data_IF_441909094172
#
_entry.id   IF_441909094172
#
_cell.length_a   1.000
_cell.length_b   1.000
_cell.length_c   1.000
_cell.angle_alpha   90.00
_cell.angle_beta   90.00
_cell.angle_gamma   90.00
#
_symmetry.space_group_name_H-M   'P 1'
#
loop_
_entity.id
_entity.type
_entity.pdbx_description
1 polymer ?
#
# COMPACT_ATOMS: atom_id res chain seq x y z
N UNK A 1 22.52 14.63 9.74
CA UNK A 1 21.38 15.54 9.46
C UNK A 1 20.86 15.66 8.21
N UNK A 2 21.30 14.88 7.32
CA UNK A 2 20.56 14.84 6.03
C UNK A 2 19.62 13.88 5.31
N UNK A 3 18.38 14.04 5.51
CA UNK A 3 17.25 13.17 5.27
C UNK A 3 16.95 13.78 3.85
N UNK A 4 17.23 12.63 2.54
CA UNK A 4 16.55 13.34 1.29
C UNK A 4 15.66 12.10 1.10
N UNK A 5 14.18 12.32 1.87
CA UNK A 5 13.21 11.88 1.02
C UNK A 5 12.54 12.59 -0.25
N UNK A 6 12.52 11.78 -1.42
CA UNK A 6 11.96 12.47 -2.57
C UNK A 6 10.15 11.76 -2.35
N UNK A 7 9.61 13.16 -2.27
CA UNK A 7 8.47 13.25 -2.48
C UNK A 7 7.83 12.87 -4.18
N UNK A 8 7.91 11.87 -4.78
CA UNK A 8 7.29 11.93 -6.17
C UNK A 8 5.71 12.38 -6.03
N UNK A 9 5.56 13.67 -5.52
CA UNK A 9 4.43 14.34 -5.67
C UNK A 9 4.36 15.00 -7.13
N UNK A 10 3.81 14.44 -8.46
CA UNK A 10 3.85 15.63 -9.63
C UNK A 10 2.82 16.06 -9.56
N UNK A 11 2.81 17.21 -9.61
CA UNK A 11 2.11 18.77 -9.88
C UNK A 11 0.80 18.32 -10.58
N UNK A 12 0.26 18.27 -10.62
CA UNK A 12 -1.23 18.69 -11.25
C UNK A 12 -1.29 18.05 -12.39
N UNK A 13 -0.57 17.03 -12.85
CA UNK A 13 -0.62 15.74 -14.20
C UNK A 13 -0.35 14.70 -13.67
N UNK A 14 -1.50 14.24 -13.88
CA UNK A 14 -1.67 12.64 -13.76
C UNK A 14 -0.30 11.79 -14.00
N UNK A 15 0.05 10.71 -13.27
CA UNK A 15 0.87 9.48 -13.94
C UNK A 15 0.38 8.87 -15.01
N UNK A 16 -0.33 8.85 -16.18
CA UNK A 16 -0.53 8.01 -17.21
C UNK A 16 0.46 7.14 -17.46
N UNK A 17 1.10 5.76 -16.27
CA UNK A 17 1.64 4.71 -16.80
C UNK A 17 2.18 4.19 -15.83
N UNK A 18 2.92 3.23 -16.25
CA UNK A 18 3.59 1.82 -15.78
C UNK A 18 4.19 2.70 -14.49
N UNK A 19 4.44 2.68 -13.08
CA UNK A 19 5.12 2.93 -11.90
C UNK A 19 6.07 2.02 -11.36
N UNK A 20 7.03 1.56 -11.69
CA UNK A 20 8.02 0.48 -10.78
C UNK A 20 9.11 1.54 -9.81
N UNK A 21 9.13 1.34 -8.63
CA UNK A 21 10.18 1.03 -7.56
C UNK A 21 11.17 0.40 -7.64
N UNK A 22 11.87 0.14 -6.97
CA UNK A 22 13.40 -0.98 -6.62
C UNK A 22 13.85 -0.61 -5.87
N UNK A 23 14.33 -1.09 -4.91
CA UNK A 23 15.33 -1.20 -3.86
C UNK A 23 15.21 -0.12 -3.12
N UNK A 24 14.01 0.62 -3.16
CA UNK A 24 13.86 2.18 -2.22
C UNK A 24 14.09 2.10 -0.86
N UNK A 25 14.32 2.89 -0.09
CA UNK A 25 13.86 3.18 1.66
C UNK A 25 12.98 4.25 1.50
N UNK A 26 11.88 4.12 2.90
CA UNK A 26 11.03 5.02 2.75
C UNK A 26 11.10 4.99 4.41
N UNK A 27 11.52 6.24 5.42
CA UNK A 27 11.60 6.30 6.74
C UNK A 27 11.23 7.90 7.27
N UNK A 28 10.24 7.82 8.29
CA UNK A 28 10.37 8.69 9.34
C UNK A 28 9.41 9.94 8.37
N UNK A 29 8.75 9.11 7.58
CA UNK A 29 7.68 10.31 6.62
C UNK A 29 6.46 10.92 7.42
N UNK A 30 5.67 11.90 7.21
CA UNK A 30 4.52 12.76 8.17
C UNK A 30 3.04 12.04 7.45
N UNK A 31 3.05 11.10 6.01
CA UNK A 31 1.76 10.87 6.32
C UNK A 31 1.99 9.49 5.26
N UNK A 32 2.91 8.45 6.22
CA UNK A 32 3.33 6.98 5.44
C UNK A 32 4.15 6.58 4.42
N UNK A 33 5.30 5.60 4.05
CA UNK A 33 6.19 5.44 2.94
C UNK A 33 5.83 5.83 1.69
N UNK A 34 5.54 5.01 1.27
CA UNK A 34 4.86 4.87 -0.61
C UNK A 34 3.54 4.81 -0.43
N UNK A 35 2.60 5.91 -1.32
CA UNK A 35 1.47 5.70 -1.60
C UNK A 35 1.18 5.92 -3.30
N UNK A 36 0.42 5.02 -3.54
CA UNK A 36 0.14 4.54 -5.05
C UNK A 36 -1.61 5.18 -5.11
N UNK A 37 -1.92 6.30 -5.16
CA UNK A 37 -3.24 6.72 -4.80
C UNK A 37 -4.46 6.33 -5.87
N UNK A 38 -5.16 6.73 -5.35
CA UNK A 38 -6.49 6.00 -6.38
C UNK A 38 -6.57 6.83 -7.80
N UNK A 39 -6.22 7.85 -7.95
CA UNK A 39 -6.10 8.87 -9.12
C UNK A 39 -4.87 8.61 -10.12
N UNK A 40 -3.98 7.74 -9.70
CA UNK A 40 -3.16 7.45 -10.67
C UNK A 40 -3.54 6.08 -11.81
N UNK A 41 -3.33 6.71 -12.80
CA UNK A 41 -3.26 5.44 -14.15
C UNK A 41 -2.75 5.02 -14.38
N UNK A 42 -2.85 3.40 -14.28
CA UNK A 42 -1.81 2.36 -14.96
C UNK A 42 -1.11 1.21 -13.48
N UNK A 43 -0.56 0.50 -13.81
CA UNK A 43 -0.07 -0.80 -12.82
C UNK A 43 1.51 0.14 -12.36
N UNK A 44 1.26 -0.89 -10.62
CA UNK A 44 2.19 -0.54 -9.65
C UNK A 44 3.11 -1.67 -9.32
N UNK A 45 4.20 -1.36 -9.41
CA UNK A 45 5.21 -2.41 -9.23
C UNK A 45 5.98 -1.63 -8.19
N UNK A 46 6.32 -2.82 -6.74
CA UNK A 46 7.00 -2.04 -5.72
C UNK A 46 8.14 -3.45 -5.28
N UNK A 47 9.14 -3.34 -5.72
CA UNK A 47 10.19 -4.64 -5.32
C UNK A 47 10.88 -4.13 -4.59
N UNK A 48 11.68 -4.71 -3.77
CA UNK A 48 12.82 -4.67 -2.85
C UNK A 48 12.76 -3.48 -2.10
N UNK A 49 11.76 -3.35 -1.76
CA UNK A 49 11.71 -1.69 -0.63
C UNK A 49 11.65 -1.79 0.28
N UNK A 50 11.80 -0.59 1.44
CA UNK A 50 11.50 -0.89 2.85
C UNK A 50 10.99 0.29 3.28
N UNK A 51 9.87 0.41 4.48
CA UNK A 51 8.96 1.34 4.55
C UNK A 51 9.01 1.33 6.07
N UNK A 52 9.32 2.41 7.06
CA UNK A 52 9.38 2.14 8.90
C UNK A 52 9.22 3.57 9.30
N UNK A 53 9.07 3.61 10.28
CA UNK A 53 9.25 4.18 11.40
C UNK A 53 8.25 5.46 10.86
N UNK A 54 7.01 5.86 10.02
CA UNK A 54 6.07 7.25 9.95
C UNK A 54 5.29 7.46 11.23
N UNK A 55 5.13 8.08 10.95
CA UNK A 55 4.15 8.78 12.61
C UNK A 55 2.90 9.77 11.89
N UNK A 56 3.03 9.94 11.31
CA UNK A 56 1.45 10.63 10.45
C UNK A 56 0.25 10.26 11.32
N UNK A 57 -1.30 10.99 10.87
CA UNK A 57 -2.46 10.04 10.84
C UNK A 57 -2.45 8.79 10.13
N UNK A 58 -1.99 9.19 8.81
CA UNK A 58 -2.35 7.86 8.08
C UNK A 58 -0.11 7.45 8.17
N UNK A 59 -0.24 6.17 8.91
CA UNK A 59 0.91 5.88 9.48
C UNK A 59 1.19 4.32 8.72
N UNK A 60 1.15 4.34 7.16
CA UNK A 60 1.80 3.21 6.74
C UNK A 60 2.79 3.17 6.19
N UNK A 61 3.62 1.60 5.68
CA UNK A 61 4.52 1.38 5.15
C UNK A 61 4.39 1.67 3.75
N UNK A 62 3.30 1.02 2.92
CA UNK A 62 3.05 0.96 1.84
C UNK A 62 1.63 1.16 2.14
N UNK A 63 1.28 1.99 0.66
CA UNK A 63 -0.25 1.81 0.16
C UNK A 63 -0.55 1.70 -1.19
N UNK A 64 -1.08 0.81 -1.20
CA UNK A 64 -1.85 0.47 -2.54
C UNK A 64 -3.57 1.04 -2.78
N UNK A 65 -3.80 1.99 -3.34
CA UNK A 65 -5.54 2.35 -3.61
C UNK A 65 -5.73 1.57 -4.43
N UNK A 66 -7.17 1.45 -4.82
CA UNK A 66 -8.07 0.83 -5.65
C UNK A 66 -7.81 1.95 -6.85
N UNK A 67 -8.02 1.91 -8.18
CA UNK A 67 -8.21 3.24 -9.32
C UNK A 67 -9.82 3.58 -8.88
N UNK A 68 -9.49 5.08 -9.68
CA UNK A 68 -11.26 5.09 -9.71
C UNK A 68 -11.49 5.36 -12.02
N UNK A 69 -10.36 4.71 -12.40
CA UNK A 69 -10.63 5.15 -13.61
C UNK A 69 -10.88 3.04 -14.29
N UNK A 70 -10.82 3.19 -15.78
CA UNK A 70 -11.07 1.63 -16.23
C UNK A 70 -10.15 0.72 -15.67
N UNK A 71 -11.09 -0.65 -16.03
CA UNK A 71 -10.54 -1.62 -15.15
C UNK A 71 -8.66 -2.51 -15.41
N UNK A 72 -9.04 -2.45 -14.10
CA UNK A 72 -7.50 -4.04 -14.49
C UNK A 72 -6.18 -3.74 -14.10
N UNK A 73 -5.67 -2.67 -13.53
CA UNK A 73 -4.29 -2.55 -13.40
C UNK A 73 -3.64 -3.16 -11.76
N UNK A 74 -2.78 -4.41 -12.39
CA UNK A 74 -2.41 -5.20 -10.95
C UNK A 74 -1.71 -4.14 -10.74
N UNK A 75 -1.26 -3.95 -9.21
CA UNK A 75 -0.72 -3.28 -8.24
C UNK A 75 0.28 -4.97 -7.36
N UNK A 76 1.34 -4.60 -7.07
CA UNK A 76 1.94 -5.15 -6.68
C UNK A 76 2.74 -4.82 -5.55
N UNK A 77 2.62 -5.40 -4.84
CA UNK A 77 4.38 -5.00 -3.63
C UNK A 77 4.81 -6.54 -3.35
N UNK A 78 6.16 -6.83 -3.56
CA UNK A 78 7.03 -8.04 -3.07
C UNK A 78 8.49 -7.87 -2.90
N UNK A 79 8.52 -8.99 -2.19
CA UNK A 79 10.12 -8.79 -1.66
C UNK A 79 10.23 -7.79 -0.75
N UNK A 80 9.20 -7.16 -0.01
CA UNK A 80 9.67 -6.01 0.53
C UNK A 80 9.44 -6.05 1.74
N UNK A 81 9.95 -5.08 2.63
CA UNK A 81 10.01 -5.22 4.11
C UNK A 81 9.27 -3.72 4.76
N UNK A 82 8.29 -3.74 5.66
CA UNK A 82 7.63 -2.83 6.37
C UNK A 82 7.83 -3.43 8.03
N UNK A 83 8.12 -1.86 8.45
CA UNK A 83 8.46 -2.29 10.00
C UNK A 83 7.92 -0.93 11.01
N UNK A 84 7.76 -1.10 12.29
CA UNK A 84 7.48 0.00 12.63
C UNK A 84 6.82 1.38 12.35
N UNK A 85 5.47 0.78 11.60
CA UNK A 85 4.45 1.63 11.05
C UNK A 85 3.42 0.92 12.13
N UNK A 86 2.40 2.18 11.86
CA UNK A 86 0.83 1.28 12.31
C UNK A 86 0.68 0.20 11.28
N UNK A 87 0.01 0.75 10.42
CA UNK A 87 -0.25 -0.12 9.26
C UNK A 87 1.30 -0.89 8.37
N UNK A 88 1.87 -1.91 8.22
CA UNK A 88 2.94 -2.35 7.55
C UNK A 88 2.49 -2.32 5.82
N UNK A 89 1.31 -3.02 5.34
CA UNK A 89 1.02 -2.95 3.85
C UNK A 89 -0.98 -2.29 4.54
N UNK A 90 -1.28 -1.22 3.37
CA UNK A 90 -2.65 -0.98 3.50
C UNK A 90 -3.37 -1.05 1.72
N UNK A 91 -4.15 -1.74 2.18
CA UNK A 91 -4.59 -1.55 0.97
C UNK A 91 -5.99 -1.12 0.93
N UNK A 92 -5.98 0.17 0.51
CA UNK A 92 -7.23 1.07 0.19
C UNK A 92 -8.10 0.84 -0.77
N UNK A 93 -9.80 0.10 -0.83
CA UNK A 93 -10.31 0.50 -1.71
C UNK A 93 -11.65 1.10 -2.23
N UNK A 94 -11.43 1.87 -3.13
CA UNK A 94 -12.79 2.79 -3.13
C UNK A 94 -13.85 2.18 -4.55
N UNK A 95 -14.87 1.77 -4.65
CA UNK A 95 -15.29 1.90 -5.52
C UNK A 95 -15.28 0.68 -6.86
N UNK A 96 -13.98 0.10 -7.17
CA UNK A 96 -13.93 -0.17 -8.26
C UNK A 96 -12.79 -1.89 -8.08
N UNK A 97 -12.46 -2.33 -9.74
CA UNK A 97 -11.55 -3.80 -9.74
C UNK A 97 -10.52 -3.64 -9.85
N UNK A 98 -9.85 -3.72 -8.78
CA UNK A 98 -8.59 -4.07 -8.94
C UNK A 98 -7.94 -4.76 -7.88
N UNK A 99 -7.09 -5.90 -8.65
CA UNK A 99 -6.96 -6.49 -8.16
C UNK A 99 -5.18 -6.67 -7.57
N UNK A 100 -4.63 -7.15 -6.32
CA UNK A 100 -3.46 -6.86 -5.64
C UNK A 100 -2.90 -7.56 -5.24
N UNK A 101 -1.59 -8.06 -5.75
CA UNK A 101 -0.62 -8.66 -5.14
C UNK A 101 0.10 -8.69 -3.97
N UNK A 102 0.14 -8.98 -3.13
CA UNK A 102 1.80 -9.12 -1.96
C UNK A 102 2.13 -10.15 -2.13
N UNK A 103 3.50 -10.27 -2.07
CA UNK A 103 4.14 -11.79 -1.83
C UNK A 103 5.41 -11.66 -1.66
N UNK A 104 6.17 -12.74 -1.04
CA UNK A 104 7.45 -12.78 -0.20
C UNK A 104 7.69 -11.20 0.67
N UNK A 105 6.57 -10.32 1.11
CA UNK A 105 7.08 -9.52 2.07
C UNK A 105 7.61 -9.72 3.34
N UNK A 106 8.16 -8.95 4.17
CA UNK A 106 8.20 -9.39 5.28
C UNK A 106 7.39 -8.10 6.13
N UNK A 107 6.99 -8.56 7.28
CA UNK A 107 6.12 -6.82 8.15
C UNK A 107 6.54 -7.14 9.34
N UNK A 108 7.17 -6.47 10.12
CA UNK A 108 7.39 -6.96 11.50
C UNK A 108 6.96 -5.39 12.25
N UNK A 109 6.57 -5.85 13.80
CA UNK A 109 6.71 -4.78 14.80
C UNK A 109 5.46 -3.30 14.19
N UNK A 110 4.31 -3.62 13.41
CA UNK A 110 3.28 -2.62 12.94
C UNK A 110 2.32 -3.51 13.09
N UNK A 111 1.45 -2.18 14.18
CA UNK A 111 -0.02 -2.97 14.39
C UNK A 111 -0.64 -3.76 13.57
N UNK A 112 -0.72 -3.30 12.83
CA UNK A 112 -1.36 -4.02 10.98
C UNK A 112 -0.51 -4.73 10.35
N UNK A 113 -0.12 -5.89 10.40
CA UNK A 113 0.46 -6.27 8.73
C UNK A 113 -0.19 -6.24 7.71
N UNK A 114 -1.01 -6.78 7.06
CA UNK A 114 -1.86 -6.14 6.18
C UNK A 114 -2.76 -6.00 6.62
N UNK A 115 -3.39 -4.45 6.25
CA UNK A 115 -4.60 -4.16 6.67
C UNK A 115 -5.74 -3.32 5.44
N UNK A 116 -6.43 -4.45 4.89
CA UNK A 116 -7.62 -4.27 3.99
C UNK A 116 -8.14 -3.58 4.11
N UNK A 117 -8.67 -2.14 4.14
CA UNK A 117 -10.20 -1.08 4.25
C UNK A 117 -11.11 -1.19 2.36
N UNK A 118 -12.32 -1.44 2.84
CA UNK A 118 -13.01 -1.54 1.51
C UNK A 118 -14.22 -0.66 1.65
N UNK A 119 -14.30 0.68 0.65
CA UNK A 119 -15.51 1.46 0.54
C UNK A 119 -16.44 1.47 -0.10
N UNK A 120 -17.63 1.68 0.30
CA UNK A 120 -18.55 1.51 -0.99
C UNK A 120 -19.25 -0.35 -1.40
N UNK A 121 -20.44 0.10 -2.36
CA UNK A 121 -21.00 -1.50 -2.50
C UNK A 121 -20.23 -2.24 -3.63
N UNK A 122 -19.37 -2.86 -3.08
CA UNK A 122 -18.72 -3.99 -3.85
C UNK A 122 -19.93 -4.48 -4.70
N UNK A 123 -19.34 -4.14 -5.99
CA UNK A 123 -20.16 -5.35 -7.22
C UNK A 123 -19.43 -6.87 -7.44
N UNK A 124 -18.48 -6.84 -6.99
CA UNK A 124 -17.69 -8.28 -7.24
C UNK A 124 -17.11 -8.77 -5.68
N UNK A 125 -16.80 -9.94 -5.67
CA UNK A 125 -15.36 -10.51 -5.00
C UNK A 125 -14.15 -9.94 -5.21
N UNK A 126 -12.77 -9.49 -3.82
CA UNK A 126 -12.13 -8.44 -3.99
C UNK A 126 -11.13 -10.45 -3.86
N UNK A 127 -10.17 -10.44 -5.70
CA UNK A 127 -9.08 -11.36 -6.10
C UNK A 127 -7.69 -11.18 -5.10
N UNK A 128 -7.64 -10.48 -4.56
CA UNK A 128 -6.13 -10.29 -4.37
C UNK A 128 -5.63 -11.25 -3.99
N UNK A 129 -4.13 -11.54 -3.98
CA UNK A 129 -3.74 -12.81 -3.90
C UNK A 129 -2.66 -12.18 -2.68
N UNK A 130 -2.80 -12.85 -1.36
CA UNK A 130 -1.65 -13.04 -0.81
C UNK A 130 -0.79 -14.38 -0.22
N UNK A 131 0.47 -14.36 -0.97
CA UNK A 131 1.45 -15.62 -0.76
C UNK A 131 2.68 -15.04 -0.50
N UNK A 132 3.10 -16.02 0.75
CA UNK A 132 4.37 -15.99 1.48
C UNK A 132 5.22 -15.06 2.07
N UNK A 133 4.05 -14.22 2.80
CA UNK A 133 4.04 -12.96 3.63
C UNK A 133 4.55 -13.06 4.65
N UNK A 134 5.03 -12.87 5.49
CA UNK A 134 5.61 -13.29 6.89
C UNK A 134 5.49 -12.09 7.85
N UNK A 135 4.49 -12.36 8.83
CA UNK A 135 4.55 -11.46 9.91
C UNK A 135 5.00 -11.63 11.21
N UNK A 136 5.48 -10.59 12.15
CA UNK A 136 6.21 -10.65 13.17
C UNK A 136 6.24 -9.88 13.96
N UNK A 137 5.57 -9.90 15.36
CA UNK A 137 5.47 -8.57 16.26
C UNK A 137 4.33 -8.14 15.77
N UNK A 138 3.28 -8.34 15.52
CA UNK A 138 2.16 -6.85 14.77
C UNK A 138 0.59 -7.94 15.77
N UNK A 139 0.34 -6.94 16.27
CA UNK A 139 -1.43 -7.31 16.57
C UNK A 139 -1.99 -8.13 15.92
N UNK A 140 -1.73 -7.64 14.75
CA UNK A 140 -2.79 -8.25 13.39
C UNK A 140 -2.22 -8.26 12.51
N UNK A 141 -2.11 -9.60 12.13
CA UNK A 141 -1.12 -10.26 10.43
C UNK A 141 -1.79 -10.13 9.38
N UNK A 142 -3.50 -10.26 9.60
CA UNK A 142 -3.97 -9.65 8.24
C UNK A 142 -5.58 -9.11 9.18
N UNK A 143 -6.09 -8.02 9.04
CA UNK A 143 -7.20 -7.70 9.09
C UNK A 143 -7.90 -7.03 8.01
N UNK A 144 -9.46 -7.32 7.84
CA UNK A 144 -10.37 -7.07 6.91
C UNK A 144 -11.13 -5.99 7.58
N UNK A 145 -11.22 -4.95 7.25
CA UNK A 145 -12.52 -3.81 7.63
C UNK A 145 -13.08 -3.66 6.60
N UNK A 146 -14.67 -3.50 6.73
CA UNK A 146 -15.10 -2.98 5.77
C UNK A 146 -16.21 -1.69 6.63
N UNK A 147 -16.18 -0.79 5.79
CA UNK A 147 -16.56 0.52 6.61
C UNK A 147 -18.36 -0.11 6.32
N UNK A 148 -18.78 0.38 7.99
CA UNK A 148 -20.17 -0.17 7.97
C UNK A 148 -21.35 1.05 7.65
N UNK A 149 -20.74 2.19 7.23
CA UNK A 149 -21.63 2.76 7.36
C UNK A 149 -21.73 4.07 5.68
N UNK A 150 -22.88 3.50 5.26
CA UNK A 150 -23.20 4.45 3.57
C UNK A 150 -22.37 4.83 2.77
#
# INVERSE_FOLDING_TARGET
DSKVGFKVGLGGNDIVGPVNVYDSVFYDNLQGGFHFHADADGPALVERCIAYGHTGVDDYGFQLDGSLGEAGFDRQINSSIAYNNYEGIHLYQYNFNADMELYNNTIYGSEYGIYIETHGSQNRPLGHELYNNIFSDSEYGLFCENETDA
#
